data_IF_281123870558
#
_entry.id   IF_281123870558
#
_cell.length_a   1.000
_cell.length_b   1.000
_cell.length_c   1.000
_cell.angle_alpha   90.00
_cell.angle_beta   90.00
_cell.angle_gamma   90.00
#
_symmetry.space_group_name_H-M   'P 1'
#
loop_
_entity.id
_entity.type
_entity.pdbx_description
1 polymer ?
#
# COMPACT_ATOMS: atom_id res chain seq x y z
N UNK A 1 -0.60 -17.70 1.97
CA UNK A 1 0.41 -16.81 2.72
C UNK A 1 -0.40 -15.85 3.78
N UNK A 2 -0.34 -15.45 4.82
CA UNK A 2 -0.90 -14.60 5.58
C UNK A 2 0.09 -13.64 5.34
N UNK A 3 -0.71 -12.66 4.73
CA UNK A 3 -0.18 -10.76 4.24
C UNK A 3 -0.63 -9.93 5.04
N UNK A 4 -0.40 -8.47 5.50
CA UNK A 4 -0.65 -7.23 5.41
C UNK A 4 -0.70 -6.26 4.26
N UNK A 5 -1.51 -5.51 4.82
CA UNK A 5 -1.89 -4.35 3.02
C UNK A 5 -2.17 -2.49 3.76
N UNK A 6 -0.97 -2.17 3.84
CA UNK A 6 -1.21 -0.17 3.64
C UNK A 6 -2.38 -0.12 3.43
N UNK A 7 -3.34 0.50 4.39
CA UNK A 7 -4.57 0.98 4.47
C UNK A 7 -4.47 2.72 3.45
N UNK A 8 -3.89 2.19 2.36
CA UNK A 8 -3.72 3.46 1.30
C UNK A 8 -4.00 2.74 -0.11
N UNK A 9 -4.40 1.35 0.08
CA UNK A 9 -4.37 0.38 -1.40
C UNK A 9 -5.81 -0.10 -1.23
N UNK A 10 -6.30 -0.34 -2.29
CA UNK A 10 -8.03 -0.78 -2.29
C UNK A 10 -7.74 -2.25 -2.24
N UNK A 11 -9.05 -2.35 -1.03
CA UNK A 11 -8.79 -4.27 -1.28
C UNK A 11 -10.45 -4.55 -1.13
N UNK A 12 -10.84 -5.15 -2.32
CA UNK A 12 -12.52 -5.22 -2.18
C UNK A 12 -13.21 -5.62 -0.99
N UNK A 13 -14.09 -4.50 -1.02
CA UNK A 13 -14.83 -4.81 0.16
C UNK A 13 -14.75 -4.46 1.82
N UNK A 14 -13.35 -3.96 1.77
CA UNK A 14 -12.57 -3.16 2.88
C UNK A 14 -12.49 -1.99 2.77
N UNK A 15 -12.96 -0.91 4.00
CA UNK A 15 -12.81 0.57 4.14
C UNK A 15 -10.76 1.04 3.50
N UNK A 16 -11.17 1.82 3.00
CA UNK A 16 -10.22 2.60 2.45
C UNK A 16 -9.88 4.36 2.94
N UNK A 17 -10.13 4.28 4.16
CA UNK A 17 -9.76 5.92 4.68
C UNK A 17 -8.74 6.62 4.39
N UNK A 18 -7.80 6.46 4.25
CA UNK A 18 -6.07 6.84 3.91
C UNK A 18 -6.09 7.07 5.61
N UNK A 19 -6.23 6.79 6.27
CA UNK A 19 -5.92 7.39 7.71
C UNK A 19 -6.69 8.95 7.99
N UNK A 20 -7.75 9.22 7.18
CA UNK A 20 -8.56 10.62 6.80
C UNK A 20 -9.78 10.30 7.60
N UNK A 21 -10.17 10.83 8.75
CA UNK A 21 -11.69 10.66 9.13
C UNK A 21 -12.63 10.86 8.46
N UNK A 22 -12.54 11.60 7.27
CA UNK A 22 -14.47 12.00 6.40
C UNK A 22 -14.28 10.77 5.51
N UNK A 23 -12.92 10.34 5.29
CA UNK A 23 -12.94 8.89 3.94
C UNK A 23 -13.24 7.81 4.75
N UNK A 24 -14.08 7.90 5.93
CA UNK A 24 -13.91 6.12 6.86
C UNK A 24 -15.25 5.56 5.60
N UNK A 25 -16.37 6.17 5.24
CA UNK A 25 -17.17 5.67 4.70
C UNK A 25 -16.97 5.03 2.75
N UNK A 26 -15.44 5.43 2.90
CA UNK A 26 -15.08 4.91 1.59
C UNK A 26 -14.88 2.99 1.88
N UNK A 27 -15.54 2.77 0.88
CA UNK A 27 -15.09 1.20 0.75
C UNK A 27 -14.75 0.86 -0.39
N UNK A 28 -13.83 0.25 -0.78
CA UNK A 28 -13.54 -0.02 -1.89
C UNK A 28 -14.01 -0.81 -2.96
N UNK A 29 -14.59 -0.30 -3.77
CA UNK A 29 -15.30 -1.47 -4.80
C UNK A 29 -14.95 -2.27 -5.72
N UNK A 30 -13.17 -2.28 -5.96
CA UNK A 30 -12.61 -3.04 -6.63
C UNK A 30 -11.05 -3.56 -5.73
N UNK A 31 -10.55 -4.68 -6.14
CA UNK A 31 -8.91 -5.01 -5.52
C UNK A 31 -8.19 -4.36 -6.74
N UNK A 32 -7.39 -3.54 -5.82
CA UNK A 32 -6.11 -2.69 -6.38
C UNK A 32 -5.20 -3.86 -7.42
N UNK A 33 -4.73 -3.66 -8.59
CA UNK A 33 -4.24 -4.46 -9.26
C UNK A 33 -3.39 -5.63 -8.71
N UNK A 34 -2.22 -5.18 -7.82
CA UNK A 34 -1.07 -5.54 -6.85
C UNK A 34 -2.43 -6.55 -6.19
N UNK A 35 -3.05 -6.04 -5.71
CA UNK A 35 -3.82 -7.07 -4.66
C UNK A 35 -4.37 -7.81 -5.59
N UNK A 36 -5.00 -7.88 -6.64
CA UNK A 36 -5.29 -8.99 -7.27
C UNK A 36 -4.66 -9.96 -7.60
N UNK A 37 -2.94 -9.51 -8.07
CA UNK A 37 -2.45 -10.45 -8.43
C UNK A 37 -1.59 -11.04 -6.79
N UNK A 38 -1.82 -10.71 -6.08
CA UNK A 38 -1.53 -10.94 -4.66
C UNK A 38 -2.33 -12.43 -4.31
N UNK A 39 -3.56 -12.13 -4.69
CA UNK A 39 -4.64 -12.64 -4.13
C UNK A 39 -4.73 -14.16 -4.66
N UNK A 40 -4.18 -13.88 -6.38
CA UNK A 40 -4.19 -15.02 -7.28
C UNK A 40 -3.12 -15.78 -7.27
N UNK A 41 -1.87 -15.57 -6.63
CA UNK A 41 -0.98 -16.49 -6.18
C UNK A 41 -1.15 -16.84 -4.64
N UNK A 42 -2.71 -16.54 -4.04
CA UNK A 42 -2.72 -17.81 -3.04
C UNK A 42 -2.60 -16.89 -1.89
N UNK A 43 -2.48 -15.57 -1.69
CA UNK A 43 -2.27 -14.60 -0.54
C UNK A 43 -3.45 -14.66 0.19
N UNK A 44 -3.44 -14.68 1.39
CA UNK A 44 -4.62 -14.09 2.64
C UNK A 44 -4.02 -13.05 3.34
N UNK A 45 -5.26 -12.37 3.19
CA UNK A 45 -5.54 -10.62 3.29
C UNK A 45 -5.48 -10.70 4.75
N UNK A 46 -5.26 -10.44 6.02
CA UNK A 46 -5.37 -10.89 7.30
C UNK A 46 -5.74 -9.65 7.70
N UNK A 47 -5.62 -8.61 7.33
CA UNK A 47 -6.01 -6.90 7.93
C UNK A 47 -4.81 -6.33 6.89
N UNK A 48 -5.57 -5.33 7.43
CA UNK A 48 -4.73 -3.78 6.41
C UNK A 48 -4.45 -3.07 7.90
N UNK A 49 -2.84 -2.22 7.44
CA UNK A 49 -2.05 -1.84 8.13
C UNK A 49 -1.84 -0.31 7.98
N UNK A 50 -2.34 0.24 9.68
CA UNK A 50 -2.01 1.85 9.70
C UNK A 50 -0.93 2.58 8.78
N UNK A 51 -1.34 3.93 8.38
CA UNK A 51 -0.46 4.48 7.56
C UNK A 51 -1.30 5.92 8.46
N UNK A 52 0.25 7.03 8.18
CA UNK A 52 -0.28 8.53 8.45
C UNK A 52 -1.40 9.03 7.08
N UNK A 53 -2.15 9.97 7.47
CA UNK A 53 -3.24 10.56 6.86
C UNK A 53 -2.99 10.74 5.37
N UNK A 54 -3.08 10.23 4.63
CA UNK A 54 -3.11 10.70 2.93
C UNK A 54 -1.16 10.07 2.79
N UNK A 55 -0.79 9.25 3.39
CA UNK A 55 0.89 8.80 3.75
C UNK A 55 1.96 10.19 3.21
N UNK A 56 1.98 11.51 3.79
CA UNK A 56 2.75 12.54 3.16
C UNK A 56 3.67 12.54 4.75
N UNK A 57 3.57 11.50 5.77
CA UNK A 57 4.84 11.58 6.83
C UNK A 57 6.00 10.77 6.66
N UNK A 58 6.84 11.02 7.81
CA UNK A 58 7.99 9.84 8.61
C UNK A 58 7.54 8.80 9.43
N UNK A 59 6.63 9.44 9.96
CA UNK A 59 5.82 8.45 11.44
C UNK A 59 4.60 8.38 10.99
N UNK A 60 4.12 7.03 12.04
CA UNK A 60 2.55 6.31 11.21
C UNK A 60 1.92 6.55 12.22
N UNK A 61 0.98 7.42 12.30
CA UNK A 61 0.06 8.48 13.16
C UNK A 61 -1.46 8.67 12.03
N UNK A 62 -2.42 8.30 12.71
CA UNK A 62 -3.71 8.91 12.58
C UNK A 62 -4.44 9.00 13.57
N UNK A 63 -6.20 10.34 13.44
CA UNK A 63 -6.94 10.26 14.22
C UNK A 63 -8.02 8.69 14.29
N UNK A 64 -7.94 7.68 13.28
CA UNK A 64 -8.87 6.86 13.31
C UNK A 64 -7.74 5.63 14.29
N UNK A 65 -6.81 5.50 14.57
CA UNK A 65 -6.06 4.37 14.78
C UNK A 65 -4.95 4.73 15.66
N UNK A 66 -4.89 6.00 15.44
CA UNK A 66 -3.71 6.42 16.81
C UNK A 66 -2.23 6.15 16.16
N UNK A 67 -1.23 6.54 17.04
CA UNK A 67 0.27 6.27 16.63
C UNK A 67 0.67 4.60 16.78
N UNK A 68 1.38 4.17 15.74
CA UNK A 68 1.40 2.74 15.51
C UNK A 68 3.32 2.75 15.91
N UNK A 69 3.22 1.47 17.25
CA UNK A 69 4.75 1.53 17.97
C UNK A 69 5.47 1.10 17.18
N UNK A 70 7.29 0.78 17.42
CA UNK A 70 7.84 0.10 16.86
C UNK A 70 7.93 -0.93 18.30
N UNK A 71 8.04 -2.72 17.24
CA UNK A 71 8.01 -3.42 18.14
C UNK A 71 9.06 -3.78 18.81
N UNK A 72 10.50 -3.12 19.08
CA UNK A 72 11.72 -2.75 19.31
C UNK A 72 11.60 -2.17 20.67
N UNK A 73 11.17 -0.96 20.62
CA UNK A 73 10.80 0.09 21.73
C UNK A 73 10.00 0.86 21.08
N UNK A 74 8.93 1.04 22.24
CA UNK A 74 7.83 2.19 21.96
C UNK A 74 8.12 3.36 22.06
N UNK A 75 9.09 3.82 22.49
CA UNK A 75 9.94 5.15 22.51
C UNK A 75 10.47 5.68 21.72
N UNK A 76 10.42 4.98 20.37
CA UNK A 76 11.26 5.12 18.71
C UNK A 76 10.04 4.58 17.84
N UNK A 77 10.86 5.72 16.69
CA UNK A 77 9.30 5.67 15.64
C UNK A 77 9.57 4.36 14.97
N UNK A 78 8.34 4.04 14.76
CA UNK A 78 8.13 2.68 13.59
C UNK A 78 8.13 3.08 11.77
N UNK A 79 8.64 4.42 11.76
CA UNK A 79 9.32 5.11 10.52
C UNK A 79 7.73 5.25 10.14
N UNK A 80 7.59 6.46 8.61
CA UNK A 80 6.16 5.73 7.75
C UNK A 80 6.99 6.48 5.96
N UNK A 81 5.94 6.19 5.61
CA UNK A 81 4.34 6.26 6.21
C UNK A 81 3.85 4.86 5.72
N UNK A 82 4.62 3.60 5.84
CA UNK A 82 4.36 2.08 5.87
C UNK A 82 4.88 1.37 6.85
N UNK A 83 4.78 2.53 8.41
CA UNK A 83 5.35 1.92 9.56
C UNK A 83 4.56 0.75 10.02
N UNK A 84 3.12 0.83 9.89
CA UNK A 84 2.19 -0.30 10.37
C UNK A 84 3.09 -1.70 9.70
N UNK A 85 3.30 -1.77 8.40
CA UNK A 85 3.58 -2.77 7.35
C UNK A 85 5.40 -3.24 8.10
N UNK A 86 6.13 -2.18 8.50
CA UNK A 86 7.10 -2.26 8.84
C UNK A 86 7.01 -2.73 10.72
N UNK A 87 6.29 -2.40 11.21
CA UNK A 87 6.05 -2.74 13.14
C UNK A 87 4.96 -4.75 12.67
N UNK A 88 4.18 -4.51 11.65
CA UNK A 88 3.56 -5.87 11.65
C UNK A 88 4.27 -6.94 11.42
N UNK A 89 5.85 -6.95 10.40
CA UNK A 89 6.83 -8.15 10.43
C UNK A 89 7.63 -7.48 11.60
N UNK A 90 8.20 -6.97 11.95
CA UNK A 90 9.08 -6.96 13.25
C UNK A 90 8.43 -7.98 14.16
N UNK A 91 7.10 -7.71 14.17
CA UNK A 91 6.17 -8.17 15.61
C UNK A 91 6.15 -9.59 15.43
N UNK A 92 6.19 -10.03 13.82
CA UNK A 92 6.32 -11.59 13.48
C UNK A 92 4.40 -11.59 13.23
N UNK A 93 3.74 -10.81 13.18
CA UNK A 93 2.51 -10.61 12.51
C UNK A 93 2.35 -11.44 11.16
N UNK A 94 2.99 -11.23 10.30
CA UNK A 94 2.82 -11.56 8.40
C UNK A 94 4.45 -12.04 8.80
N UNK A 95 4.60 -12.84 7.77
CA UNK A 95 6.07 -13.25 7.26
C UNK A 95 6.29 -12.16 5.94
N UNK A 96 5.05 -11.91 5.25
CA UNK A 96 5.16 -10.53 4.18
C UNK A 96 3.96 -9.68 4.43
N UNK A 97 4.57 -8.24 4.20
CA UNK A 97 3.77 -6.75 4.37
C UNK A 97 3.65 -5.98 3.07
N UNK A 98 2.49 -5.40 2.22
CA UNK A 98 2.83 -4.65 1.56
C UNK A 98 2.65 -3.47 1.73
N UNK A 99 3.29 -2.14 1.51
CA UNK A 99 3.36 -0.95 1.28
C UNK A 99 3.84 -0.45 0.10
N UNK A 100 3.77 1.01 -0.09
CA UNK A 100 4.61 1.78 -1.05
C UNK A 100 5.36 3.34 -0.98
N UNK A 101 6.07 3.37 -1.62
CA UNK A 101 7.43 4.12 -1.74
C UNK A 101 7.27 5.17 -2.50
N UNK A 102 7.15 6.12 -2.17
CA UNK A 102 7.26 7.28 -3.36
C UNK A 102 8.74 7.81 -2.82
N UNK A 103 8.86 8.36 -1.49
CA UNK A 103 9.88 9.36 -1.07
C UNK A 103 10.49 8.41 0.22
N UNK A 104 10.77 6.99 0.30
CA UNK A 104 10.98 6.26 1.35
C UNK A 104 10.07 5.67 1.90
N UNK A 105 9.06 5.67 1.51
CA UNK A 105 8.19 4.53 2.22
C UNK A 105 7.94 3.30 2.61
N UNK A 106 8.97 2.88 1.87
CA UNK A 106 9.04 1.52 2.32
C UNK A 106 10.41 1.63 2.90
N UNK A 107 11.78 1.59 2.68
CA UNK A 107 12.98 2.02 3.14
C UNK A 107 13.75 2.32 4.44
N UNK A 108 12.41 3.56 4.87
CA UNK A 108 12.40 4.30 6.16
C UNK A 108 11.99 3.30 6.99
N UNK A 109 10.62 3.19 6.82
CA UNK A 109 10.05 2.13 7.57
C UNK A 109 11.03 1.08 8.11
N UNK A 110 11.37 0.40 7.03
CA UNK A 110 12.08 -1.25 7.36
C UNK A 110 13.14 -0.40 7.92
N UNK A 111 14.22 0.37 7.58
CA UNK A 111 15.10 0.73 8.47
C UNK A 111 14.91 1.01 10.24
N UNK A 112 13.92 1.59 10.15
CA UNK A 112 13.36 1.94 11.57
C UNK A 112 12.91 0.38 12.76
N UNK A 113 12.38 -0.31 11.72
CA UNK A 113 11.97 -1.81 12.06
C UNK A 113 12.97 -2.81 12.22
N UNK A 114 13.71 -2.70 11.51
CA UNK A 114 14.93 -3.75 11.75
C UNK A 114 14.35 -4.72 10.27
N UNK A 115 14.21 -4.33 9.87
CA UNK A 115 13.38 -5.51 8.58
C UNK A 115 14.12 -5.45 7.03
N UNK A 116 13.69 -6.12 6.11
CA UNK A 116 14.49 -6.19 5.01
C UNK A 116 12.75 -5.25 4.16
N UNK A 117 13.60 -4.47 3.20
CA UNK A 117 12.50 -3.96 1.94
C UNK A 117 12.79 -3.78 0.70
N UNK A 118 11.96 -3.97 -0.24
CA UNK A 118 12.30 -4.05 -2.08
C UNK A 118 11.36 -2.50 -2.40
N UNK A 119 11.72 -1.91 -2.84
CA UNK A 119 11.43 -0.60 -3.64
C UNK A 119 11.91 -0.69 -4.99
N UNK A 120 10.71 -1.36 -6.04
CA UNK A 120 11.15 -1.97 -7.50
C UNK A 120 11.33 -1.17 -7.87
N UNK A 121 12.09 -1.53 -9.33
CA UNK A 121 12.22 -0.01 -10.07
C UNK A 121 10.74 0.78 -10.26
N UNK A 122 10.67 2.05 -11.09
CA UNK A 122 9.31 2.36 -11.22
C UNK A 122 8.51 1.74 -12.25
N UNK A 123 7.60 0.93 -12.16
CA UNK A 123 6.97 0.98 -13.46
C UNK A 123 6.61 -0.46 -13.76
N UNK A 124 7.81 -0.96 -12.64
CA UNK A 124 7.40 -2.55 -12.58
C UNK A 124 6.01 -3.08 -11.58
N UNK A 125 5.62 -2.31 -10.45
CA UNK A 125 4.38 -2.76 -10.10
C UNK A 125 3.36 -1.70 -10.22
N UNK A 126 1.94 -2.66 -10.58
CA UNK A 126 1.61 -0.98 -11.46
C UNK A 126 0.49 -0.52 -9.91
N UNK A 127 0.63 0.32 -10.07
CA UNK A 127 0.04 1.39 -9.20
C UNK A 127 -1.37 1.80 -8.76
N UNK A 128 -1.68 1.84 -10.17
CA UNK A 128 -3.14 1.79 -10.29
C UNK A 128 -3.90 1.36 -11.63
N UNK A 129 -4.98 1.05 -11.24
CA UNK A 129 -5.79 0.15 -12.44
C UNK A 129 -6.17 1.06 -13.63
N UNK A 130 -5.58 0.21 -14.44
CA UNK A 130 -6.35 1.33 -16.14
C UNK A 130 -7.86 1.24 -16.15
N UNK A 131 -8.10 1.85 -15.85
CA UNK A 131 -9.67 2.35 -15.99
C UNK A 131 -9.21 2.78 -17.67
N UNK A 132 -10.27 1.83 -18.09
CA UNK A 132 -10.60 2.50 -19.78
C UNK A 132 -10.73 3.99 -19.68
N UNK A 133 -9.85 5.21 -19.81
CA UNK A 133 -9.73 6.16 -20.08
C UNK A 133 -10.82 5.89 -21.75
N UNK A 134 -11.79 6.63 -21.71
CA UNK A 134 -12.34 6.62 -23.04
C UNK A 134 -11.56 7.68 -23.88
N UNK A 135 -10.49 6.74 -24.10
CA UNK A 135 -9.61 7.42 -25.69
C UNK A 135 -10.00 5.71 -26.46
N UNK A 136 -11.32 6.15 -26.57
CA UNK A 136 -12.24 5.68 -28.35
C UNK A 136 -10.67 5.88 -28.84
N UNK A 137 -9.92 4.32 -29.47
CA UNK A 137 -9.40 4.32 -30.61
C UNK A 137 -10.02 5.24 -31.93
N UNK A 138 -9.70 6.17 -31.90
CA UNK A 138 -10.14 6.93 -32.88
C UNK A 138 -9.63 7.34 -33.92
N UNK A 139 -7.45 6.51 -33.54
CA UNK A 139 -6.88 6.84 -35.05
C UNK A 139 -6.28 5.42 -35.22
N UNK A 140 -7.31 4.83 -35.55
CA UNK A 140 -6.84 3.35 -36.52
C UNK A 140 -7.50 3.50 -38.23
N UNK A 141 -7.66 4.64 -38.47
CA UNK A 141 -8.23 5.07 -40.15
C UNK A 141 -6.39 6.23 -40.39
N UNK A 142 -5.70 6.10 -39.73
CA UNK A 142 -4.44 6.75 -40.74
C UNK A 142 -3.37 6.01 -41.41
N UNK A 143 -3.93 5.38 -42.82
CA UNK A 143 -2.89 5.03 -43.58
C UNK A 143 -1.04 5.55 -43.27
N UNK A 144 -0.41 5.19 -42.86
CA UNK A 144 0.94 5.98 -42.72
C UNK A 144 2.16 5.47 -42.07
N UNK A 145 1.77 4.21 -41.73
CA UNK A 145 2.83 3.20 -40.89
C UNK A 145 2.57 1.74 -41.24
N UNK A 146 2.45 0.77 -42.11
CA UNK A 146 2.92 -0.53 -42.34
C UNK A 146 4.23 -0.14 -43.36
N UNK A 147 4.96 -0.26 -42.46
CA UNK A 147 6.76 -1.45 -42.77
C UNK A 147 7.08 -1.78 -41.69
#
# INVERSE_FOLDING_TARGET
>A
MPITVKQNIDVKGLPNPNGVLIMTGLIATTDAPVIRHLKAAGAIIIGQTNTPELSPRAFTDNPLHGLTLNPWDAAITCGGSSGGAGSALAAGIVVLAHGNDIGGSLRWPAHCNGVATIRPTLGRVRARQRDRLPIRSGCSSLPFWRR
#
